data_IF_706503047798
#
_entry.id   IF_706503047798
#
_cell.length_a   1.000
_cell.length_b   1.000
_cell.length_c   1.000
_cell.angle_alpha   90.00
_cell.angle_beta   90.00
_cell.angle_gamma   90.00
#
_symmetry.space_group_name_H-M   'P 1'
#
loop_
_entity.id
_entity.type
_entity.pdbx_description
1 polymer ?
#
# COMPACT_ATOMS: atom_id res chain seq x y z
N UNK A 1 -10.69 -1.93 6.35
CA UNK A 1 -10.18 -2.08 7.28
C UNK A 1 -8.98 -3.59 6.81
N UNK A 2 -8.82 -4.33 6.32
CA UNK A 2 -7.67 -4.96 5.40
C UNK A 2 -7.76 -5.15 4.17
N UNK A 3 -8.82 -5.99 3.56
CA UNK A 3 -9.38 -5.77 2.29
C UNK A 3 -9.33 -4.59 1.33
N UNK A 4 -9.23 -3.43 1.78
CA UNK A 4 -9.42 -2.35 1.51
C UNK A 4 -8.03 -1.96 0.80
N UNK A 5 -6.66 -1.69 2.17
CA UNK A 5 -5.63 -1.48 2.11
C UNK A 5 -4.89 -2.29 0.99
N UNK A 6 -5.07 -3.65 1.11
CA UNK A 6 -5.06 -4.39 -0.19
C UNK A 6 -5.37 -4.24 -1.28
N UNK A 7 -6.34 -4.03 -1.37
CA UNK A 7 -7.30 -3.55 -2.96
C UNK A 7 -6.31 -2.00 -3.01
N UNK A 8 -6.20 -0.99 -2.22
CA UNK A 8 -5.46 0.23 -2.90
C UNK A 8 -3.89 -0.22 -3.37
N UNK A 9 -3.37 -0.64 -2.64
CA UNK A 9 -1.96 -1.38 -2.56
C UNK A 9 -1.88 -1.95 -4.26
N UNK A 10 -2.78 -3.14 -4.61
CA UNK A 10 -3.23 -3.66 -5.58
C UNK A 10 -3.46 -2.85 -7.17
N UNK A 11 -4.14 -0.95 -6.29
CA UNK A 11 -4.68 -0.52 -7.52
C UNK A 11 -3.40 0.30 -8.00
N UNK A 12 -2.28 0.43 -6.94
CA UNK A 12 -1.34 1.35 -7.34
C UNK A 12 -0.42 0.26 -8.04
N UNK A 13 -0.05 -0.59 -7.77
CA UNK A 13 0.58 -1.68 -9.00
C UNK A 13 0.39 -1.75 -10.28
N UNK A 14 -1.23 -1.18 -10.36
CA UNK A 14 -1.10 -1.42 -11.98
C UNK A 14 -1.39 0.14 -12.44
N UNK A 15 -1.13 1.15 -11.83
CA UNK A 15 -0.07 2.04 -12.04
C UNK A 15 1.24 2.42 -12.88
N UNK A 16 0.87 3.40 -14.33
CA UNK A 16 2.15 3.02 -14.90
C UNK A 16 3.00 3.66 -13.76
N UNK A 17 4.60 3.16 -14.07
CA UNK A 17 5.67 3.18 -13.25
C UNK A 17 5.68 3.09 -11.34
N UNK A 18 4.72 2.18 -10.79
CA UNK A 18 4.84 1.50 -9.99
C UNK A 18 5.58 0.47 -9.56
N UNK A 19 6.34 0.15 -8.98
CA UNK A 19 6.65 -1.72 -8.48
C UNK A 19 6.74 -2.20 -7.06
N UNK A 20 6.63 -3.62 -7.63
CA UNK A 20 6.29 -4.00 -6.03
C UNK A 20 7.22 -3.83 -4.80
N UNK A 21 8.61 -3.27 -5.67
CA UNK A 21 10.07 -3.16 -4.75
C UNK A 21 9.95 -1.51 -4.62
N UNK A 22 9.51 -0.60 -5.80
CA UNK A 22 9.78 0.49 -5.01
C UNK A 22 8.97 0.90 -4.08
N UNK A 23 7.48 0.10 -3.90
CA UNK A 23 6.24 0.48 -3.44
C UNK A 23 6.54 -0.23 -1.28
N UNK A 24 7.14 -1.45 -1.68
CA UNK A 24 7.42 -1.84 -0.60
C UNK A 24 8.84 -1.02 0.37
N UNK A 25 9.67 -0.38 -0.48
CA UNK A 25 10.79 0.26 0.09
C UNK A 25 9.81 1.90 0.29
N UNK A 26 8.96 2.42 -0.24
CA UNK A 26 8.36 3.33 0.23
C UNK A 26 7.63 3.58 1.00
N UNK A 27 7.01 2.18 1.96
CA UNK A 27 6.20 1.83 2.98
C UNK A 27 7.43 1.43 4.19
N UNK A 28 8.94 1.77 4.00
CA UNK A 28 9.67 1.34 4.91
C UNK A 28 9.98 -0.64 5.14
N UNK A 29 9.24 -0.89 4.24
CA UNK A 29 9.51 -2.45 4.03
C UNK A 29 10.22 -3.49 3.31
N UNK A 30 10.74 -4.40 3.30
CA UNK A 30 11.49 -5.29 2.70
C UNK A 30 11.21 -5.20 1.11
N UNK A 31 12.06 -5.13 0.35
CA UNK A 31 10.99 -5.28 -1.33
C UNK A 31 10.80 -6.69 -1.73
N UNK A 32 11.08 -7.53 -1.05
CA UNK A 32 10.27 -9.46 -1.01
C UNK A 32 8.70 -9.61 -0.56
N UNK A 33 9.06 -8.40 0.43
CA UNK A 33 7.55 -8.54 1.59
C UNK A 33 6.33 -8.40 0.39
N UNK A 34 6.11 -7.64 -0.86
CA UNK A 34 5.46 -7.37 -1.88
C UNK A 34 4.92 -8.53 -3.08
N UNK A 35 6.17 -9.30 -2.64
CA UNK A 35 6.43 -10.13 -3.59
C UNK A 35 4.84 -10.66 -4.64
N UNK A 36 4.42 -11.44 -3.33
CA UNK A 36 2.91 -12.11 -3.53
C UNK A 36 1.93 -11.60 -3.02
N UNK A 37 1.66 -10.20 -3.11
CA UNK A 37 0.62 -8.89 -2.89
C UNK A 37 -0.68 -9.14 -3.44
N UNK A 38 -0.69 -9.94 -4.89
CA UNK A 38 -1.26 -10.14 -6.02
C UNK A 38 -2.02 -11.25 -5.41
N UNK A 39 -1.69 -12.59 -4.87
CA UNK A 39 -2.02 -13.64 -4.75
C UNK A 39 -3.29 -13.59 -4.06
N UNK A 40 -4.20 -14.93 -4.46
CA UNK A 40 -5.51 -14.22 -3.47
C UNK A 40 -5.54 -15.25 -2.35
N UNK A 41 -5.04 -15.52 -1.81
CA UNK A 41 -4.32 -16.36 -0.07
C UNK A 41 -3.21 -15.21 0.43
N UNK A 42 -2.71 -13.88 -0.19
CA UNK A 42 -1.99 -13.08 0.26
C UNK A 42 -2.01 -12.59 1.73
N UNK A 43 -1.62 -13.28 2.69
CA UNK A 43 -1.72 -13.17 4.24
C UNK A 43 -0.70 -12.42 5.00
N UNK A 44 -0.54 -10.70 4.66
CA UNK A 44 0.52 -9.98 5.50
C UNK A 44 0.01 -9.90 6.82
N UNK A 45 1.70 -9.70 7.52
CA UNK A 45 1.28 -9.23 9.09
C UNK A 45 0.81 -8.43 9.14
N UNK A 46 0.19 -7.83 10.67
CA UNK A 46 -0.33 -7.00 11.01
C UNK A 46 0.82 -5.46 10.82
N UNK A 47 2.27 -5.62 11.29
CA UNK A 47 3.12 -4.62 10.88
C UNK A 47 2.90 -4.33 9.43
N UNK A 48 3.24 -5.37 8.71
CA UNK A 48 2.94 -5.23 7.20
C UNK A 48 1.99 -4.08 6.92
N UNK A 49 0.58 -4.42 7.26
CA UNK A 49 -0.54 -4.03 7.29
C UNK A 49 -0.34 -2.33 7.37
N UNK A 50 0.10 -2.25 8.74
CA UNK A 50 0.22 -0.86 9.82
C UNK A 50 1.08 0.39 8.62
N UNK A 51 2.45 -0.35 7.91
CA UNK A 51 3.20 0.47 7.29
C UNK A 51 2.61 0.73 5.67
N UNK A 52 1.97 -0.34 5.62
CA UNK A 52 1.36 0.05 3.73
C UNK A 52 0.02 1.07 4.18
N UNK A 53 -1.00 0.82 5.51
CA UNK A 53 -1.60 2.08 5.77
C UNK A 53 -0.92 3.21 5.58
N UNK A 54 0.07 3.63 6.64
CA UNK A 54 0.55 4.93 6.87
C UNK A 54 1.21 5.30 5.65
N UNK A 55 1.59 4.83 4.43
CA UNK A 55 2.44 5.23 3.32
C UNK A 55 1.54 5.73 2.75
N UNK A 56 -0.19 5.08 2.56
CA UNK A 56 -1.33 5.27 1.95
C UNK A 56 -1.88 6.36 2.35
N UNK A 57 -1.63 6.76 4.05
CA UNK A 57 -2.36 7.79 4.27
C UNK A 57 -1.33 9.51 3.93
N UNK A 58 0.38 9.10 3.98
CA UNK A 58 0.78 10.19 3.51
C UNK A 58 0.98 10.52 2.16
N UNK A 59 0.55 9.27 1.54
CA UNK A 59 0.65 9.90 -0.13
C UNK A 59 -0.66 10.17 -0.25
N UNK A 60 -2.00 10.00 0.06
CA UNK A 60 -2.96 10.95 -0.35
C UNK A 60 -3.13 12.19 -0.46
N UNK A 61 -3.50 12.51 -1.27
CA UNK A 61 -3.23 14.08 -1.29
C UNK A 61 -4.13 14.78 -0.40
N UNK A 62 -4.01 16.15 0.36
CA UNK A 62 -4.98 16.40 1.29
C UNK A 62 -6.18 17.18 0.47
N UNK A 63 -6.90 16.02 0.62
CA UNK A 63 -8.35 15.78 0.39
C UNK A 63 -9.21 16.34 1.15
N UNK A 64 -9.48 17.10 1.61
CA UNK A 64 -10.22 17.67 2.92
C UNK A 64 -9.52 18.50 3.96
N UNK A 65 -9.77 20.16 3.72
CA UNK A 65 -8.98 21.28 4.29
C UNK A 65 -10.41 22.27 3.17
N UNK A 66 -11.32 22.02 2.49
CA UNK A 66 -12.27 22.33 2.32
C UNK A 66 -13.65 22.10 3.64
N UNK A 67 -14.22 22.15 4.12
CA UNK A 67 -15.57 22.85 4.50
C UNK A 67 -15.71 23.94 4.86
N UNK A 68 -16.06 24.83 4.63
CA UNK A 68 -16.25 26.32 5.19
C UNK A 68 -17.87 26.41 4.89
#
# INVERSE_FOLDING_TARGET
>A
MVSETIHAVRALLREPGVTRAGLAIAAGLHPNTLRDVEAEGWNPTASTLLALESYMEARRPRQQASAA
#
